data_IF_216198947172
#
_entry.id   IF_216198947172
#
_cell.length_a   1.000
_cell.length_b   1.000
_cell.length_c   1.000
_cell.angle_alpha   90.00
_cell.angle_beta   90.00
_cell.angle_gamma   90.00
#
_symmetry.space_group_name_H-M   'P 1'
#
loop_
_entity.id
_entity.type
_entity.pdbx_description
1 polymer ?
#
# COMPACT_ATOMS: atom_id res chain seq x y z
N UNK A 1 -22.88 -1.05 -2.79
CA UNK A 1 -22.07 0.48 -2.96
C UNK A 1 -21.12 0.35 -1.47
N UNK A 2 -19.60 0.49 -1.66
CA UNK A 2 -19.30 0.53 -0.16
C UNK A 2 -19.69 1.73 0.95
N UNK A 3 -19.57 0.69 1.82
CA UNK A 3 -20.29 1.27 3.01
C UNK A 3 -20.09 3.02 3.50
N UNK A 4 -21.03 3.20 3.74
CA UNK A 4 -21.48 4.70 3.56
C UNK A 4 -20.95 5.66 2.38
N UNK A 5 -21.85 5.16 1.43
CA UNK A 5 -22.15 5.74 -0.25
C UNK A 5 -22.28 7.63 0.09
N UNK A 6 -22.38 8.28 0.90
CA UNK A 6 -23.00 9.51 1.27
C UNK A 6 -21.44 10.42 1.19
N UNK A 7 -20.56 9.59 1.99
CA UNK A 7 -19.20 9.92 2.80
C UNK A 7 -18.41 10.10 1.36
N UNK A 8 -18.52 9.25 0.85
CA UNK A 8 -17.71 8.88 -0.61
C UNK A 8 -18.01 9.66 -1.58
N UNK A 9 -19.62 10.10 -1.74
CA UNK A 9 -19.66 10.73 -3.42
C UNK A 9 -19.78 12.49 -2.94
N UNK A 10 -19.52 12.79 -1.27
CA UNK A 10 -19.24 14.17 -0.73
C UNK A 10 -17.71 14.46 -0.96
N UNK A 11 -16.39 13.30 -1.09
CA UNK A 11 -14.82 13.49 -1.11
C UNK A 11 -14.83 13.37 -2.77
N UNK A 12 -15.53 12.72 -3.44
CA UNK A 12 -15.08 12.62 -4.90
C UNK A 12 -16.49 12.56 -5.95
N UNK A 13 -16.76 13.73 -5.77
CA UNK A 13 -18.30 14.60 -6.29
C UNK A 13 -18.14 14.24 -7.63
N UNK A 14 -16.67 14.83 -8.33
CA UNK A 14 -17.07 14.72 -10.02
C UNK A 14 -16.71 13.12 -10.67
N UNK A 15 -17.53 13.30 -11.50
CA UNK A 15 -17.87 11.79 -12.08
C UNK A 15 -17.80 12.04 -13.66
N UNK A 16 -16.93 10.86 -14.08
CA UNK A 16 -16.51 10.66 -15.45
C UNK A 16 -17.23 9.20 -16.00
N UNK A 17 -18.19 9.35 -16.73
CA UNK A 17 -18.78 7.97 -17.16
C UNK A 17 -18.34 7.64 -18.54
N UNK A 18 -17.80 6.38 -19.09
CA UNK A 18 -17.42 6.25 -20.06
C UNK A 18 -18.04 4.50 -20.66
N UNK A 19 -18.82 4.57 -21.52
CA UNK A 19 -19.48 3.53 -21.50
C UNK A 19 -20.11 2.24 -20.82
N UNK A 20 -19.35 1.37 -19.91
CA UNK A 20 -20.06 0.67 -18.65
C UNK A 20 -19.31 0.94 -17.15
N UNK A 21 -18.42 2.29 -17.72
CA UNK A 21 -17.30 2.30 -16.65
C UNK A 21 -17.67 3.82 -15.54
N UNK A 22 -17.87 3.76 -14.63
CA UNK A 22 -17.58 5.02 -14.03
C UNK A 22 -16.70 5.39 -12.58
N UNK A 23 -16.05 6.51 -13.14
CA UNK A 23 -14.84 6.79 -12.30
C UNK A 23 -15.61 8.26 -11.42
N UNK A 24 -14.93 8.01 -9.81
CA UNK A 24 -15.43 8.83 -9.00
C UNK A 24 -14.15 9.77 -8.80
N UNK A 25 -14.15 11.36 -8.65
CA UNK A 25 -12.81 11.48 -8.83
C UNK A 25 -12.98 12.94 -7.87
N UNK A 26 -11.97 13.61 -7.17
CA UNK A 26 -11.77 14.50 -6.15
C UNK A 26 -11.86 15.69 -6.74
N UNK A 27 -11.40 15.83 -7.61
CA UNK A 27 -11.69 16.96 -9.32
C UNK A 27 -12.07 16.84 -10.51
N UNK A 28 -12.52 18.29 -11.05
CA UNK A 28 -12.94 18.24 -12.53
C UNK A 28 -11.46 18.06 -13.34
N UNK A 29 -11.31 17.01 -14.20
CA UNK A 29 -10.33 16.71 -15.10
C UNK A 29 -10.55 17.25 -16.57
N UNK A 30 -8.95 17.74 -17.24
CA UNK A 30 -9.00 18.05 -18.07
C UNK A 30 -9.78 17.43 -19.47
N UNK A 31 -9.49 18.12 -20.28
CA UNK A 31 -10.12 17.07 -21.60
C UNK A 31 -9.07 16.19 -22.07
N UNK A 32 -8.35 16.18 -22.19
CA UNK A 32 -6.70 15.49 -22.35
C UNK A 32 -6.64 14.54 -21.55
N UNK A 33 -7.58 14.42 -20.14
CA UNK A 33 -6.98 13.37 -19.08
C UNK A 33 -8.11 12.67 -18.97
N UNK A 34 -9.06 13.42 -19.45
CA UNK A 34 -10.46 12.43 -19.98
C UNK A 34 -10.32 10.98 -21.19
N UNK A 35 -9.20 11.64 -22.07
CA UNK A 35 -9.50 11.49 -23.32
C UNK A 35 -8.35 10.11 -22.77
N UNK A 36 -7.83 10.52 -22.02
CA UNK A 36 -6.49 9.49 -21.63
C UNK A 36 -7.19 7.79 -20.82
N UNK A 37 -8.22 8.42 -19.66
CA UNK A 37 -8.75 7.50 -19.50
C UNK A 37 -9.73 6.63 -19.90
N UNK A 38 -10.46 7.20 -20.88
CA UNK A 38 -11.40 6.76 -21.63
C UNK A 38 -10.60 5.33 -23.02
N UNK A 39 -8.97 5.99 -23.05
CA UNK A 39 -8.35 4.80 -23.39
C UNK A 39 -8.04 3.88 -22.67
N UNK A 40 -7.91 4.23 -21.65
CA UNK A 40 -7.75 3.29 -20.91
C UNK A 40 -8.83 2.68 -20.57
N UNK A 41 -10.11 2.69 -20.24
CA UNK A 41 -11.16 2.13 -20.13
C UNK A 41 -11.44 0.96 -21.45
N UNK A 42 -10.85 1.50 -22.15
CA UNK A 42 -11.14 0.50 -23.64
C UNK A 42 -9.77 -0.51 -23.84
N UNK A 43 -9.00 -0.54 -23.12
CA UNK A 43 -7.83 -1.10 -23.44
C UNK A 43 -8.15 -2.17 -22.56
N UNK A 44 -8.10 -3.49 -23.53
CA UNK A 44 -8.21 -5.35 -23.11
C UNK A 44 -7.19 -5.31 -22.19
N UNK A 45 -7.62 -5.38 -20.71
CA UNK A 45 -5.95 -5.79 -19.93
C UNK A 45 -5.95 -7.16 -20.26
N UNK A 46 -4.39 -7.23 -20.51
CA UNK A 46 -3.39 -8.49 -20.72
C UNK A 46 -3.08 -9.46 -19.30
N UNK A 47 -3.59 -8.94 -18.54
CA UNK A 47 -3.61 -9.23 -16.83
C UNK A 47 -4.89 -9.29 -16.08
N UNK A 48 -4.89 -10.08 -15.16
CA UNK A 48 -6.07 -9.91 -14.07
C UNK A 48 -6.03 -8.28 -13.19
N UNK A 49 -4.44 -7.72 -13.26
CA UNK A 49 -4.30 -6.64 -12.23
C UNK A 49 -3.52 -5.77 -13.13
N UNK A 50 -3.70 -4.65 -13.67
CA UNK A 50 -2.66 -3.66 -14.20
C UNK A 50 -2.09 -2.56 -13.47
N UNK A 51 -1.32 -1.81 -13.10
CA UNK A 51 -0.70 -0.86 -12.89
C UNK A 51 0.36 -0.10 -13.25
N UNK A 52 -0.23 1.05 -13.45
CA UNK A 52 0.61 1.97 -14.94
C UNK A 52 0.35 3.51 -14.75
N UNK A 53 1.27 4.38 -14.79
CA UNK A 53 1.08 5.88 -14.93
C UNK A 53 -0.11 5.98 -16.14
N UNK A 54 -1.11 6.69 -15.87
CA UNK A 54 -1.97 7.41 -16.73
C UNK A 54 -1.22 7.98 -18.00
N UNK A 55 -1.09 7.49 -19.26
CA UNK A 55 -0.77 7.58 -20.55
C UNK A 55 -1.03 9.31 -20.84
N UNK A 56 -1.12 10.27 -20.08
CA UNK A 56 -1.24 11.91 -20.42
C UNK A 56 -0.19 12.53 -19.80
N UNK A 57 1.00 13.47 -20.73
CA UNK A 57 1.51 14.41 -20.43
C UNK A 57 1.34 15.51 -19.67
N UNK A 58 0.31 15.69 -19.24
CA UNK A 58 -0.50 16.73 -18.57
C UNK A 58 -0.88 16.44 -17.48
N UNK A 59 -0.88 15.37 -17.19
CA UNK A 59 -1.65 14.52 -15.77
C UNK A 59 -0.51 13.76 -14.96
N UNK A 60 0.18 13.85 -13.95
CA UNK A 60 0.53 13.23 -13.66
C UNK A 60 -0.46 12.11 -12.12
N UNK A 61 -0.98 11.36 -12.88
CA UNK A 61 -1.70 10.04 -12.27
C UNK A 61 -1.22 8.97 -12.38
N UNK A 62 -1.14 7.98 -11.56
CA UNK A 62 -1.08 6.44 -11.84
C UNK A 62 -2.63 5.54 -11.43
N UNK A 63 -2.49 4.62 -11.47
CA UNK A 63 -4.01 4.00 -12.23
C UNK A 63 -3.38 2.38 -11.61
N UNK A 64 -4.19 1.63 -11.20
CA UNK A 64 -4.48 0.56 -11.09
C UNK A 64 -5.74 -0.03 -10.96
N UNK A 65 -5.84 -0.88 -12.13
CA UNK A 65 -6.97 -1.60 -12.72
C UNK A 65 -7.18 -3.06 -12.29
N UNK A 66 -8.14 -3.16 -11.22
CA UNK A 66 -8.41 -4.86 -11.06
C UNK A 66 -9.58 -5.47 -11.86
N UNK A 67 -9.22 -6.88 -12.52
CA UNK A 67 -10.49 -7.20 -13.43
C UNK A 67 -10.83 -8.67 -12.14
N UNK A 68 -12.33 -8.91 -11.39
CA UNK A 68 -12.71 -9.24 -10.51
C UNK A 68 -13.57 -10.51 -11.53
N UNK A 69 -12.89 -11.43 -10.66
CA UNK A 69 -12.55 -12.60 -12.06
C UNK A 69 -14.01 -14.29 -11.16
N UNK A 70 -14.37 -13.86 -9.78
CA UNK A 70 -15.34 -14.49 -9.13
C UNK A 70 -16.34 -13.82 -8.83
N UNK A 71 -17.93 -14.21 -8.92
CA UNK A 71 -19.21 -13.82 -8.60
C UNK A 71 -19.06 -13.76 -7.11
N UNK A 72 -18.58 -14.25 -6.38
CA UNK A 72 -18.84 -14.02 -4.64
C UNK A 72 -17.70 -12.85 -4.98
N UNK A 73 -16.83 -12.54 -4.67
CA UNK A 73 -15.59 -10.75 -4.92
C UNK A 73 -16.85 -9.71 -6.17
N UNK A 74 -17.13 -9.84 -7.12
CA UNK A 74 -17.76 -8.98 -7.41
C UNK A 74 -18.79 -8.77 -6.57
N UNK A 75 -19.81 -9.41 -6.08
CA UNK A 75 -21.16 -8.71 -5.68
C UNK A 75 -20.43 -8.57 -3.47
N UNK A 76 -19.38 -8.83 -3.27
CA UNK A 76 -18.73 -8.47 -2.06
C UNK A 76 -18.23 -6.91 -2.23
N UNK A 77 -17.65 -6.79 -3.37
CA UNK A 77 -17.14 -5.54 -3.69
C UNK A 77 -18.36 -4.36 -3.83
N UNK A 78 -19.02 -4.97 -4.65
CA UNK A 78 -20.16 -4.35 -4.99
C UNK A 78 -20.79 -3.65 -3.65
N UNK A 79 -20.87 -4.58 -2.72
CA UNK A 79 -21.61 -4.24 -1.58
C UNK A 79 -20.56 -3.78 -0.48
N UNK A 80 -19.32 -3.65 -0.47
CA UNK A 80 -18.90 -3.01 0.50
C UNK A 80 -18.20 -4.11 1.52
N UNK A 81 -18.50 -4.99 1.48
CA UNK A 81 -18.88 -6.25 2.34
C UNK A 81 -17.07 -6.82 2.64
N UNK A 82 -16.74 -6.55 3.97
CA UNK A 82 -15.49 -7.99 4.30
C UNK A 82 -16.02 -9.75 3.88
N UNK A 83 -14.92 -10.25 4.00
CA UNK A 83 -14.72 -11.60 3.66
C UNK A 83 -15.04 -12.21 5.32
N UNK A 84 -15.20 -13.51 5.56
CA UNK A 84 -15.66 -13.77 6.62
C UNK A 84 -14.33 -13.44 8.08
N UNK A 85 -13.16 -13.59 7.53
CA UNK A 85 -12.42 -13.27 7.83
C UNK A 85 -11.91 -11.78 8.50
N UNK A 86 -13.45 -10.84 8.41
CA UNK A 86 -12.98 -9.66 8.66
C UNK A 86 -12.02 -8.55 7.49
N UNK A 87 -11.75 -8.93 6.79
CA UNK A 87 -10.94 -8.38 5.58
C UNK A 87 -11.67 -8.19 4.68
N UNK A 88 -11.66 -6.81 3.42
CA UNK A 88 -11.62 -6.85 2.25
C UNK A 88 -11.01 -7.79 1.17
N UNK A 89 -11.52 -7.53 0.16
CA UNK A 89 -10.93 -7.97 -1.13
C UNK A 89 -9.66 -6.52 -1.20
N UNK A 90 -8.80 -6.71 -1.88
CA UNK A 90 -7.43 -6.07 -2.00
C UNK A 90 -7.35 -4.68 -2.37
N UNK A 91 -8.17 -4.49 -3.69
CA UNK A 91 -8.00 -3.18 -4.17
C UNK A 91 -9.34 -2.09 -3.08
N UNK A 92 -10.58 -2.90 -2.49
CA UNK A 92 -11.14 -2.30 -1.90
C UNK A 92 -10.23 -1.41 -0.35
N UNK A 93 -9.60 -2.39 0.15
CA UNK A 93 -8.40 -2.69 1.36
C UNK A 93 -8.01 -1.24 0.92
N UNK A 94 -6.60 -1.52 -0.03
CA UNK A 94 -6.10 -0.51 -0.59
C UNK A 94 -6.78 0.91 -0.72
N UNK A 95 -7.88 1.02 -1.49
CA UNK A 95 -8.69 2.19 -1.24
C UNK A 95 -8.96 3.02 0.32
N UNK A 96 -9.61 2.14 0.87
CA UNK A 96 -9.53 2.23 2.51
C UNK A 96 -8.31 2.90 3.34
N UNK A 97 -7.14 1.91 2.73
CA UNK A 97 -6.42 2.37 3.86
C UNK A 97 -5.61 3.47 3.26
N UNK A 98 -5.21 3.87 1.62
CA UNK A 98 -4.61 4.95 1.23
C UNK A 98 -5.31 6.29 1.60
N UNK A 99 -6.83 5.80 1.79
CA UNK A 99 -7.72 7.21 1.53
C UNK A 99 -7.58 7.55 3.51
N UNK A 100 -7.45 6.67 4.44
CA UNK A 100 -7.26 7.04 5.87
C UNK A 100 -6.19 7.16 6.54
N UNK A 101 -5.11 6.79 5.49
CA UNK A 101 -3.11 7.32 6.03
C UNK A 101 -3.22 8.61 5.32
N UNK A 102 -3.85 9.08 4.30
CA UNK A 102 -4.21 10.26 3.43
C UNK A 102 -4.34 11.20 4.36
N UNK A 103 -5.97 11.14 5.03
CA UNK A 103 -6.38 11.99 5.75
C UNK A 103 -5.73 12.10 6.98
N UNK A 104 -4.97 11.27 7.43
CA UNK A 104 -4.29 11.19 8.84
C UNK A 104 -3.00 11.94 8.70
N UNK A 105 -2.23 12.59 7.26
CA UNK A 105 -1.16 13.13 6.28
C UNK A 105 -0.18 12.30 6.54
N UNK A 106 -0.29 10.97 6.92
CA UNK A 106 0.87 10.05 6.54
C UNK A 106 1.69 10.19 4.80
N UNK A 107 2.81 10.29 4.49
CA UNK A 107 3.42 9.58 3.59
C UNK A 107 2.81 8.83 2.67
N UNK A 108 1.89 9.19 1.92
CA UNK A 108 1.10 8.54 1.04
C UNK A 108 1.16 9.27 -0.16
N UNK A 109 1.09 8.27 -1.40
CA UNK A 109 0.49 9.41 -2.72
C UNK A 109 -1.16 9.67 -2.47
N UNK A 110 -1.49 10.76 -2.32
CA UNK A 110 -2.66 11.20 -2.64
C UNK A 110 -3.78 11.05 -3.27
N UNK A 111 -4.97 9.68 -2.61
CA UNK A 111 -6.23 9.32 -3.56
C UNK A 111 -6.63 10.44 -4.67
N UNK A 112 -6.84 10.27 -5.77
CA UNK A 112 -6.77 11.25 -6.63
C UNK A 112 -8.79 10.55 -6.86
N UNK A 113 -9.04 9.28 -6.85
CA UNK A 113 -9.85 8.65 -7.58
C UNK A 113 -10.50 7.66 -7.20
N UNK A 114 -11.15 6.85 -7.72
CA UNK A 114 -11.82 5.87 -7.67
C UNK A 114 -12.88 5.06 -8.83
N UNK A 115 -13.11 3.72 -8.79
CA UNK A 115 -14.10 3.84 -10.08
C UNK A 115 -14.59 2.13 -10.57
N UNK A 116 -15.47 1.58 -10.90
CA UNK A 116 -15.62 0.20 -11.58
C UNK A 116 -16.32 0.34 -12.91
N UNK A 117 -16.50 -0.81 -13.50
CA UNK A 117 -16.79 -1.19 -14.72
C UNK A 117 -18.33 -2.07 -13.91
N UNK A 118 -19.42 -2.18 -15.23
CA UNK A 118 -20.61 -2.96 -14.85
C UNK A 118 -20.07 -4.31 -16.09
N UNK A 119 -20.96 -4.89 -15.58
CA UNK A 119 -21.50 -5.78 -16.93
C UNK A 119 -22.96 -5.47 -16.95
N UNK A 120 -23.31 -5.80 -18.50
CA UNK A 120 -24.94 -5.46 -18.63
C UNK A 120 -26.18 -5.89 -17.71
N UNK A 121 -25.47 -7.09 -16.70
CA UNK A 121 -26.66 -7.60 -15.65
C UNK A 121 -26.42 -6.38 -14.49
N UNK A 122 -25.50 -5.57 -14.75
CA UNK A 122 -25.06 -4.47 -13.26
C UNK A 122 -24.12 -4.91 -12.22
N UNK A 123 -23.40 -6.17 -12.53
CA UNK A 123 -22.47 -6.72 -11.59
C UNK A 123 -21.20 -6.52 -11.91
N UNK A 124 -20.25 -5.71 -11.11
CA UNK A 124 -18.69 -5.04 -10.75
C UNK A 124 -18.11 -5.99 -11.87
N UNK A 125 -17.60 -5.81 -12.81
CA UNK A 125 -16.04 -6.33 -13.55
C UNK A 125 -14.92 -5.98 -13.28
N UNK A 126 -14.32 -4.78 -13.07
CA UNK A 126 -13.37 -4.44 -12.91
C UNK A 126 -13.41 -3.19 -11.95
N UNK A 127 -12.56 -2.97 -10.74
CA UNK A 127 -12.06 -1.98 -9.72
C UNK A 127 -11.05 -1.17 -10.66
N UNK A 128 -11.03 0.25 -10.17
CA UNK A 128 -10.04 1.47 -10.42
C UNK A 128 -9.58 1.64 -9.41
N UNK A 129 -8.29 2.14 -8.89
CA UNK A 129 -7.79 2.72 -7.82
C UNK A 129 -6.83 3.78 -8.68
N UNK A 130 -7.25 5.11 -8.05
CA UNK A 130 -6.32 6.51 -8.64
C UNK A 130 -5.91 7.24 -8.45
N UNK A 131 -4.36 7.12 -8.35
CA UNK A 131 -3.41 8.87 -7.10
C UNK A 131 -2.68 9.45 -8.02
N UNK A 132 -2.29 10.60 -7.20
CA UNK A 132 -1.12 11.06 -7.83
C UNK A 132 -0.50 9.74 -8.59
N UNK A 133 0.90 10.35 -9.46
CA UNK A 133 1.76 9.75 -9.77
C UNK A 133 3.01 10.53 -9.22
N UNK A 134 3.76 9.32 -8.18
CA UNK A 134 5.29 9.80 -7.68
C UNK A 134 6.25 10.61 -8.62
N UNK A 135 6.15 11.09 -9.37
CA UNK A 135 6.83 11.80 -10.59
C UNK A 135 8.60 12.12 -9.62
N UNK A 136 9.84 11.75 -10.27
CA UNK A 136 10.98 11.82 -9.70
C UNK A 136 11.04 11.05 -8.50
N UNK A 137 10.66 10.36 -8.34
CA UNK A 137 10.66 9.34 -7.40
C UNK A 137 11.07 7.56 -7.78
N UNK A 138 11.21 6.83 -7.35
CA UNK A 138 12.17 5.51 -7.84
C UNK A 138 11.93 4.69 -6.23
N UNK A 139 11.91 3.35 -6.92
CA UNK A 139 11.25 2.54 -5.24
C UNK A 139 12.74 2.32 -5.29
N UNK A 140 12.56 1.92 -3.44
CA UNK A 140 13.78 1.07 -3.02
C UNK A 140 15.21 0.29 -3.63
N UNK A 141 14.16 -0.94 -3.91
CA UNK A 141 14.68 -1.92 -4.68
C UNK A 141 15.32 -1.47 -5.61
N UNK A 142 14.76 -0.83 -6.65
CA UNK A 142 15.12 0.06 -7.99
C UNK A 142 16.61 0.34 -8.00
N UNK A 143 16.65 0.98 -6.73
CA UNK A 143 17.39 1.95 -6.23
C UNK A 143 19.24 1.32 -5.90
N UNK A 144 18.39 0.15 -5.15
CA UNK A 144 19.98 -0.91 -4.81
C UNK A 144 20.02 -1.88 -5.68
N UNK A 145 19.22 -2.26 -6.46
CA UNK A 145 19.24 -2.89 -7.99
C UNK A 145 20.21 -2.21 -9.07
N UNK A 146 20.21 -0.72 -9.06
CA UNK A 146 20.65 -0.19 -10.44
C UNK A 146 22.83 0.03 -8.86
N UNK A 147 22.38 0.60 -8.25
CA UNK A 147 23.59 0.66 -7.28
C UNK A 147 23.74 -0.13 -5.92
N UNK A 148 24.02 -0.89 -5.71
CA UNK A 148 24.32 -1.85 -4.09
C UNK A 148 24.61 -0.84 -3.26
N UNK A 149 25.28 -0.13 -3.44
CA UNK A 149 26.15 0.86 -2.47
C UNK A 149 25.04 1.70 -1.50
N UNK A 150 23.52 2.01 -2.52
CA UNK A 150 22.99 2.84 -1.63
C UNK A 150 21.93 2.24 -0.34
N UNK A 151 22.18 0.74 -0.80
CA UNK A 151 21.16 0.21 0.46
C UNK A 151 21.11 0.81 1.50
N UNK A 152 21.93 1.21 2.06
CA UNK A 152 22.37 1.96 3.69
C UNK A 152 21.32 2.95 3.62
N UNK A 153 21.51 3.95 2.68
CA UNK A 153 20.29 5.13 2.35
C UNK A 153 19.19 4.50 2.04
N UNK A 154 18.81 3.72 1.37
CA UNK A 154 17.32 3.02 1.23
C UNK A 154 16.81 2.60 2.47
N UNK A 155 17.93 1.55 3.47
CA UNK A 155 17.33 1.23 4.93
C UNK A 155 17.07 2.40 5.88
N UNK A 156 17.85 3.53 5.59
CA UNK A 156 17.90 4.64 6.47
C UNK A 156 16.42 5.43 6.23
N UNK A 157 15.89 5.66 5.10
CA UNK A 157 15.02 5.98 4.38
C UNK A 157 13.92 5.17 4.85
N UNK A 158 13.70 4.19 4.61
CA UNK A 158 12.79 3.00 5.05
C UNK A 158 12.34 3.46 6.59
N UNK A 159 13.62 3.12 7.33
CA UNK A 159 13.13 3.04 8.47
C UNK A 159 12.41 5.00 8.96
N UNK A 160 12.87 5.75 8.72
CA UNK A 160 12.52 6.69 8.88
C UNK A 160 10.98 7.38 8.43
N UNK A 161 10.76 6.65 7.11
CA UNK A 161 9.31 6.36 6.29
C UNK A 161 8.72 5.77 7.84
N UNK A 162 9.07 4.54 8.08
CA UNK A 162 8.02 3.61 8.87
C UNK A 162 7.84 4.72 10.31
N UNK A 163 8.76 5.30 10.86
CA UNK A 163 8.25 6.16 11.81
C UNK A 163 7.69 7.05 11.81
N UNK A 164 7.72 7.75 10.66
CA UNK A 164 6.55 8.90 9.92
C UNK A 164 5.33 8.40 9.74
N UNK A 165 4.76 7.12 9.39
CA UNK A 165 3.87 6.17 9.41
C UNK A 165 3.07 5.74 10.86
N UNK A 166 3.74 5.07 11.72
CA UNK A 166 3.64 5.11 12.95
C UNK A 166 2.77 6.49 13.65
N UNK A 167 3.49 7.31 13.55
CA UNK A 167 3.45 8.94 14.67
C UNK A 167 1.67 9.21 13.60
N UNK A 168 1.53 8.83 12.68
CA UNK A 168 0.17 9.37 12.05
C UNK A 168 -0.65 8.01 12.42
N UNK A 169 -0.61 7.36 13.13
CA UNK A 169 -1.08 5.87 13.43
C UNK A 169 -1.40 4.65 12.49
N UNK A 170 -0.36 4.66 11.45
CA UNK A 170 -0.50 3.72 10.50
C UNK A 170 0.19 2.74 10.36
N UNK A 171 0.38 1.24 10.23
CA UNK A 171 1.10 0.37 10.37
C UNK A 171 0.76 -0.41 9.09
N UNK A 172 2.21 -0.55 8.16
CA UNK A 172 2.16 -0.92 7.06
C UNK A 172 2.58 -2.19 6.86
N UNK A 173 2.13 -3.16 6.97
CA UNK A 173 2.28 -4.62 7.42
C UNK A 173 3.22 -5.34 5.81
N UNK A 174 3.28 -4.57 4.81
CA UNK A 174 4.02 -4.71 3.88
C UNK A 174 4.82 -3.83 3.02
N UNK A 175 5.64 -3.46 3.84
CA UNK A 175 6.88 -2.23 3.91
C UNK A 175 8.07 -3.16 3.42
N UNK A 176 8.37 -2.89 2.82
CA UNK A 176 9.87 -3.29 1.70
C UNK A 176 10.32 -2.37 0.71
N UNK A 177 11.51 -3.23 0.10
CA UNK A 177 12.40 -1.52 -0.72
C UNK A 177 11.48 -1.26 -1.99
N UNK A 178 10.72 -2.17 -2.62
CA UNK A 178 10.04 -1.63 -3.82
C UNK A 178 8.59 -0.51 -3.54
N UNK A 179 8.27 -1.17 -2.07
CA UNK A 179 7.05 0.22 -1.41
C UNK A 179 7.63 0.81 -0.93
N UNK A 180 9.01 1.53 -0.66
CA UNK A 180 9.47 2.99 -0.29
C UNK A 180 10.07 3.73 -1.68
N UNK A 181 9.15 4.39 -2.08
CA UNK A 181 9.58 5.58 -2.85
C UNK A 181 10.38 6.95 -2.87
N UNK A 182 11.78 6.69 -3.26
CA UNK A 182 12.32 7.87 -2.90
C UNK A 182 12.51 8.84 -3.99
N UNK A 183 12.47 10.09 -3.35
CA UNK A 183 12.78 11.18 -4.49
C UNK A 183 14.00 11.74 -4.55
N UNK A 184 14.34 12.38 -5.39
CA UNK A 184 15.52 12.82 -5.62
C UNK A 184 16.02 14.23 -3.88
N UNK A 185 14.72 14.55 -4.13
CA UNK A 185 14.90 16.05 -2.96
C UNK A 185 13.78 15.75 -2.23
N UNK A 186 14.00 15.50 -0.96
CA UNK A 186 12.63 15.47 0.32
C UNK A 186 13.01 13.95 0.97
N UNK A 187 11.76 13.62 1.28
CA UNK A 187 11.19 12.53 2.40
C UNK A 187 10.69 11.54 1.50
N UNK A 188 10.92 10.47 1.74
CA UNK A 188 10.65 9.13 1.09
C UNK A 188 8.95 9.05 1.53
N UNK A 189 7.93 8.61 0.43
CA UNK A 189 6.74 8.12 0.57
C UNK A 189 6.39 6.71 0.40
N UNK A 190 5.53 6.04 1.02
CA UNK A 190 4.56 4.55 1.27
C UNK A 190 3.69 4.38 0.03
N UNK A 191 4.13 3.33 -0.93
CA UNK A 191 2.33 3.00 -1.63
C UNK A 191 2.42 1.61 -1.63
N UNK A 192 1.17 0.88 -1.67
CA UNK A 192 0.76 -0.12 -1.98
C UNK A 192 0.06 -0.88 -0.46
N UNK A 193 -1.01 -0.08 0.18
CA UNK A 193 -1.81 0.24 1.71
C UNK A 193 -2.52 -1.26 1.72
N UNK A 194 -2.74 -2.01 0.62
CA UNK A 194 -3.30 -2.99 0.77
C UNK A 194 -3.33 -4.13 2.15
N UNK A 195 -2.53 -3.94 2.98
CA UNK A 195 -1.93 -4.85 3.98
C UNK A 195 -1.40 -3.50 5.12
N UNK A 196 -2.01 -2.67 5.26
CA UNK A 196 -2.25 -1.81 6.14
C UNK A 196 -3.36 -1.71 7.22
N UNK A 197 -3.11 -1.28 8.16
CA UNK A 197 -3.82 -0.78 9.72
C UNK A 197 -4.10 0.55 10.14
N UNK A 198 -4.76 1.42 10.22
CA UNK A 198 -5.16 2.30 10.75
C UNK A 198 -5.31 2.38 12.05
N UNK A 199 -5.07 2.96 13.42
CA UNK A 199 -4.98 2.59 14.60
C UNK A 199 -4.13 2.79 15.56
N UNK A 200 -4.18 2.60 16.54
CA UNK A 200 -2.90 1.81 17.81
C UNK A 200 -3.45 0.17 17.73
N UNK A 201 -2.46 0.01 18.14
CA UNK A 201 -2.50 -1.73 18.71
C UNK A 201 -1.57 -1.98 19.99
N UNK A 202 -2.22 -2.67 20.69
CA UNK A 202 -1.63 -3.38 21.98
C UNK A 202 -0.01 -4.03 21.44
N UNK A 203 -0.01 -4.20 20.39
CA UNK A 203 1.26 -5.29 20.53
C UNK A 203 2.18 -4.84 18.93
N UNK A 204 2.24 -3.44 19.52
CA UNK A 204 2.98 -2.39 18.73
C UNK A 204 4.62 -2.99 18.81
N UNK A 205 5.56 -3.35 19.82
CA UNK A 205 6.30 -4.07 19.67
C UNK A 205 6.89 -5.48 19.15
N UNK A 206 5.87 -5.92 19.23
CA UNK A 206 5.82 -7.33 18.17
C UNK A 206 5.61 -7.08 16.60
N UNK A 207 4.48 -5.99 16.09
CA UNK A 207 4.23 -5.58 15.16
C UNK A 207 5.69 -4.54 14.02
N UNK A 208 6.23 -3.51 15.08
CA UNK A 208 7.84 -3.16 14.69
C UNK A 208 8.88 -4.85 14.51
N UNK A 209 8.79 -5.46 15.43
CA UNK A 209 9.52 -6.61 14.87
C UNK A 209 9.80 -7.54 14.19
N UNK A 210 7.99 -7.74 13.49
CA UNK A 210 7.75 -8.04 12.27
C UNK A 210 8.45 -7.04 10.87
N UNK A 211 7.99 -5.97 10.85
CA UNK A 211 8.38 -4.52 10.21
C UNK A 211 9.76 -4.56 9.43
N UNK A 212 10.48 -4.71 10.66
CA UNK A 212 11.75 -4.18 10.43
C UNK A 212 12.35 -6.17 9.83
N UNK A 213 11.77 -6.78 10.51
CA UNK A 213 12.43 -8.57 9.97
C UNK A 213 11.95 -8.66 8.31
N UNK A 214 10.84 -8.20 8.08
CA UNK A 214 10.30 -8.60 6.89
C UNK A 214 10.90 -7.66 5.84
N UNK A 215 11.04 -6.47 6.26
CA UNK A 215 12.22 -5.17 5.22
C UNK A 215 13.75 -6.10 4.89
N UNK A 216 14.03 -7.07 5.49
CA UNK A 216 15.21 -7.71 5.62
C UNK A 216 15.20 -8.83 4.69
N UNK A 217 13.90 -9.62 5.07
CA UNK A 217 13.88 -10.48 4.01
C UNK A 217 13.22 -10.76 3.00
N UNK A 218 12.54 -9.26 2.36
CA UNK A 218 12.02 -8.69 1.03
C UNK A 218 13.19 -8.80 0.13
N UNK A 219 14.37 -9.32 -0.02
CA UNK A 219 15.58 -8.76 -1.14
C UNK A 219 16.82 -8.27 -0.49
N UNK A 220 16.50 -7.40 0.75
CA UNK A 220 17.48 -6.40 1.31
C UNK A 220 18.94 -7.32 2.09
N UNK A 221 18.49 -8.71 2.46
CA UNK A 221 19.47 -9.88 2.31
C UNK A 221 20.44 -9.56 1.60
N UNK A 222 20.30 -9.23 0.54
CA UNK A 222 21.39 -9.76 -0.66
C UNK A 222 22.20 -9.06 -1.05
N UNK A 223 22.02 -7.61 -0.20
CA UNK A 223 23.06 -6.39 -0.38
C UNK A 223 23.22 -5.66 1.05
N UNK A 224 23.33 -6.31 1.99
CA UNK A 224 24.47 -6.52 3.27
C UNK A 224 23.97 -7.39 3.94
N UNK A 225 24.93 -7.03 5.09
CA UNK A 225 25.40 -8.35 5.67
C UNK A 225 24.14 -8.08 6.99
N UNK A 226 23.98 -9.71 7.19
CA UNK A 226 22.68 -9.30 8.69
C UNK A 226 23.38 -8.88 9.60
N UNK A 227 24.75 -8.45 10.02
CA UNK A 227 24.97 -8.16 11.27
C UNK A 227 24.98 -6.26 10.71
N UNK A 228 25.42 -6.11 9.83
CA UNK A 228 25.16 -4.18 10.09
C UNK A 228 23.71 -3.93 9.68
N UNK A 229 22.77 -5.15 8.96
CA UNK A 229 21.34 -4.84 8.94
C UNK A 229 21.35 -4.60 10.19
N UNK A 230 21.42 -5.59 11.29
CA UNK A 230 21.10 -5.30 12.85
C UNK A 230 21.73 -4.47 13.84
N UNK A 231 22.87 -3.82 13.48
CA UNK A 231 23.35 -2.36 13.81
C UNK A 231 22.37 -1.52 13.10
N UNK A 232 21.86 -1.08 11.96
CA UNK A 232 21.24 -0.49 11.50
C UNK A 232 19.40 0.32 12.12
N UNK A 233 19.17 -1.25 12.63
CA UNK A 233 18.01 -1.83 13.12
C UNK A 233 17.97 -0.93 14.79
N UNK A 234 19.40 -1.32 15.45
CA UNK A 234 19.56 -1.14 16.76
C UNK A 234 19.68 0.97 16.74
N UNK A 235 20.19 1.02 15.74
CA UNK A 235 20.19 2.47 15.71
C UNK A 235 18.69 3.08 15.61
N UNK A 236 17.93 2.84 14.67
CA UNK A 236 16.92 2.91 14.12
C UNK A 236 15.59 3.02 15.52
N UNK A 237 15.50 1.79 16.21
CA UNK A 237 15.44 2.00 17.33
C UNK A 237 15.57 2.57 18.63
N UNK A 238 16.52 3.15 18.89
CA UNK A 238 16.94 3.79 19.75
C UNK A 238 16.72 5.52 19.65
N UNK A 239 16.17 5.41 18.18
CA UNK A 239 16.68 6.88 17.52
C UNK A 239 14.67 7.06 17.61
N UNK A 240 13.86 6.19 16.71
CA UNK A 240 12.53 6.09 16.66
C UNK A 240 11.50 5.47 17.41
N UNK A 241 11.89 4.50 18.47
CA UNK A 241 11.08 3.48 19.37
C UNK A 241 11.80 2.90 20.34
N UNK A 242 12.11 4.51 21.22
CA UNK A 242 12.44 4.23 22.69
C UNK A 242 11.93 3.25 23.60
N UNK A 243 10.52 3.35 23.19
CA UNK A 243 9.92 2.81 24.14
C UNK A 243 9.38 1.00 23.86
N UNK A 244 10.39 0.41 23.09
CA UNK A 244 9.72 -0.50 21.99
C UNK A 244 10.67 -1.79 22.99
N UNK A 245 9.46 -3.10 23.77
CA UNK A 245 9.89 -3.74 24.27
C UNK A 245 10.84 -5.00 23.44
N UNK A 246 12.19 -4.79 23.83
CA UNK A 246 12.54 -5.60 23.12
C UNK A 246 12.68 -7.20 23.49
N UNK A 247 12.29 -7.73 24.11
CA UNK A 247 11.54 -9.15 24.26
C UNK A 247 10.93 -9.63 23.35
N UNK A 248 9.91 -8.74 23.36
CA UNK A 248 8.37 -8.79 21.99
C UNK A 248 8.57 -8.51 20.80
N UNK A 249 9.79 -7.66 21.12
CA UNK A 249 10.52 -7.17 19.57
C UNK A 249 11.20 -8.23 18.94
N UNK A 250 11.98 -8.62 19.61
CA UNK A 250 13.25 -9.75 19.39
C UNK A 250 12.53 -10.91 19.11
N UNK A 251 11.54 -11.28 19.54
CA UNK A 251 10.96 -12.81 19.17
C UNK A 251 10.60 -12.96 18.15
N UNK A 252 9.67 -11.96 17.46
CA UNK A 252 8.85 -11.53 16.01
C UNK A 252 10.13 -11.30 15.16
N UNK A 253 10.98 -10.27 15.39
CA UNK A 253 12.29 -10.00 14.45
C UNK A 253 12.91 -11.28 14.18
N UNK A 254 12.97 -11.46 14.85
CA UNK A 254 14.23 -13.32 14.12
C UNK A 254 13.45 -14.22 13.58
N UNK A 255 11.82 -14.41 13.85
CA UNK A 255 11.24 -14.83 12.89
C UNK A 255 11.02 -14.48 11.22
N UNK A 256 10.66 -13.30 11.73
CA UNK A 256 10.44 -12.29 10.44
C UNK A 256 11.70 -12.10 9.16
N UNK A 257 12.80 -11.78 9.66
CA UNK A 257 13.84 -11.94 8.67
C UNK A 257 14.46 -13.16 8.37
N UNK A 258 14.09 -14.33 8.46
CA UNK A 258 13.74 -15.84 7.72
C UNK A 258 12.86 -16.41 7.74
N UNK A 259 11.57 -16.27 7.67
CA UNK A 259 10.71 -17.33 7.25
C UNK A 259 9.68 -16.08 6.28
N UNK A 260 8.70 -16.60 5.63
CA UNK A 260 7.61 -16.04 4.59
C UNK A 260 6.85 -16.25 6.02
N UNK A 261 6.14 -14.91 6.48
CA UNK A 261 5.02 -14.84 6.96
C UNK A 261 3.76 -13.93 5.63
N UNK A 262 2.52 -15.28 6.04
CA UNK A 262 1.81 -14.88 5.42
C UNK A 262 0.64 -13.72 5.33
N UNK A 263 -0.30 -13.79 4.75
CA UNK A 263 -0.93 -12.29 5.20
C UNK A 263 -1.85 -12.27 6.25
N UNK A 264 -2.76 -13.26 6.21
CA UNK A 264 -3.22 -13.76 7.53
C UNK A 264 -2.31 -13.50 8.69
N UNK A 265 -0.99 -14.04 8.81
CA UNK A 265 -0.25 -14.04 10.32
C UNK A 265 0.21 -12.58 10.16
N UNK A 266 0.42 -11.79 9.63
CA UNK A 266 0.90 -10.38 9.37
C UNK A 266 -0.48 -9.70 10.35
N UNK A 267 -1.62 -10.02 9.76
CA UNK A 267 -2.77 -9.76 10.54
C UNK A 267 -2.87 -10.02 12.11
N UNK A 268 -2.58 -11.20 12.29
CA UNK A 268 -2.29 -11.64 13.21
C UNK A 268 -1.36 -10.89 14.44
N UNK A 269 -0.38 -10.73 14.07
CA UNK A 269 0.77 -9.80 14.57
C UNK A 269 0.15 -8.69 15.44
N UNK A 270 -0.70 -7.90 14.10
CA UNK A 270 -1.33 -6.61 14.30
C UNK A 270 -2.27 -6.92 15.57
N UNK A 271 -2.95 -7.57 15.21
CA UNK A 271 -3.99 -7.92 16.35
C UNK A 271 -4.20 -8.70 17.80
N UNK A 272 -2.79 -9.58 18.22
CA UNK A 272 -3.01 -10.29 18.75
C UNK A 272 -1.19 -10.71 19.22
N UNK A 273 -0.42 -10.22 18.32
CA UNK A 273 1.17 -10.12 18.61
C UNK A 273 1.44 -11.57 18.45
N UNK A 274 0.61 -12.78 17.77
CA UNK A 274 1.22 -13.89 17.28
C UNK A 274 1.84 -14.18 16.24
N UNK A 275 3.16 -14.68 16.55
CA UNK A 275 3.38 -15.34 15.30
C UNK A 275 4.22 -16.35 15.70
N UNK A 276 3.38 -18.01 14.87
CA UNK A 276 4.21 -19.22 15.53
C UNK A 276 5.00 -19.31 14.25
N UNK A 277 6.04 -20.17 15.00
CA UNK A 277 7.58 -20.73 14.15
C UNK A 277 6.15 -22.03 13.23
N UNK A 278 6.74 -22.04 12.00
CA UNK A 278 6.06 -23.28 11.18
C UNK A 278 7.65 -24.16 11.46
N UNK A 279 8.25 -23.81 12.46
CA UNK A 279 9.59 -24.94 12.64
C UNK A 279 9.83 -25.77 14.24
#
# INVERSE_FOLDING_TARGET
MVGDSQIWQNEYPHTLRHRSTTLHLQAPIAVHTRLAFERLIEQTASSKRVSAPLQCTQSLLFTKREKLDSLKKKLRMQRGQPKRNGMYDWSLEELINTREAARRGARVPRLVGYGYSRSRFGLMQDFFLITELLSGHEDGLATVRQNPEAVHRVIAAAFELLHALHCQGVTHMDLWAANVMLPEQGKAQAIDLENSFSGPTAYRSETLGFQFGFFYYREIYRYITEADYDAAVECALAEYFPDVQRAAFNRVYALAKHEEIGRLERREIFTSGVLESRW
#
